data_IF_910860967163
#
_entry.id   IF_910860967163
#
_cell.length_a   1.000
_cell.length_b   1.000
_cell.length_c   1.000
_cell.angle_alpha   90.00
_cell.angle_beta   90.00
_cell.angle_gamma   90.00
#
_symmetry.space_group_name_H-M   'P 1'
#
loop_
_entity.id
_entity.type
_entity.pdbx_description
1 polymer ?
#
# COMPACT_ATOMS: atom_id res chain seq x y z
N UNK A 1 -2.33 28.69 15.55
CA UNK A 1 -1.00 28.85 14.64
C UNK A 1 -0.35 27.33 14.06
N UNK A 2 -0.26 27.30 12.64
CA UNK A 2 -0.36 25.45 11.97
C UNK A 2 1.06 25.28 12.61
N UNK A 3 0.87 24.40 13.23
CA UNK A 3 2.30 23.33 14.03
C UNK A 3 3.64 23.43 13.47
N UNK A 4 3.26 22.75 12.02
CA UNK A 4 4.37 22.91 11.31
C UNK A 4 4.81 23.85 10.78
N UNK A 5 3.98 25.36 10.57
CA UNK A 5 4.82 26.27 10.65
C UNK A 5 5.57 27.16 11.50
N UNK A 6 5.15 26.59 12.92
CA UNK A 6 5.73 26.67 13.92
C UNK A 6 7.63 26.73 13.92
N UNK A 7 7.29 25.30 13.89
CA UNK A 7 8.45 24.56 13.57
C UNK A 7 9.53 24.77 12.83
N UNK A 8 8.98 25.13 11.61
CA UNK A 8 9.55 25.35 10.53
C UNK A 8 10.52 26.84 10.73
N UNK A 9 9.81 27.61 11.52
CA UNK A 9 10.58 29.25 11.66
C UNK A 9 11.39 28.92 12.77
N UNK A 10 10.72 28.08 13.68
CA UNK A 10 12.16 27.84 15.14
C UNK A 10 13.26 27.33 14.40
N UNK A 11 13.08 26.01 13.62
CA UNK A 11 14.30 25.16 12.98
C UNK A 11 15.45 26.17 12.28
N UNK A 12 14.43 26.75 11.27
CA UNK A 12 15.40 27.49 10.46
C UNK A 12 15.85 28.92 10.76
N UNK A 13 15.79 29.39 11.91
CA UNK A 13 15.77 30.45 12.76
C UNK A 13 17.28 30.07 13.75
N UNK A 14 17.15 28.64 14.08
CA UNK A 14 18.11 28.22 14.74
C UNK A 14 19.43 27.84 14.04
N UNK A 15 18.90 27.38 13.01
CA UNK A 15 20.08 26.95 11.63
C UNK A 15 20.60 27.98 11.36
N UNK A 16 19.90 28.98 11.40
CA UNK A 16 20.46 30.98 10.78
C UNK A 16 22.01 31.00 11.75
N UNK A 17 21.10 31.02 13.17
CA UNK A 17 21.95 31.41 14.08
C UNK A 17 23.22 30.63 14.49
N UNK A 18 22.96 29.28 14.40
CA UNK A 18 24.50 27.83 14.03
C UNK A 18 24.96 28.53 13.36
N UNK A 19 24.71 28.70 11.76
CA UNK A 19 25.49 29.01 11.21
C UNK A 19 26.51 30.16 11.13
N UNK A 20 25.80 31.25 11.37
CA UNK A 20 26.80 32.03 11.40
C UNK A 20 27.52 32.05 12.87
N UNK A 21 27.45 31.73 14.08
CA UNK A 21 28.36 31.35 14.77
C UNK A 21 29.32 30.47 14.80
N UNK A 22 28.73 29.63 13.56
CA UNK A 22 30.04 28.77 12.87
C UNK A 22 31.00 29.44 11.72
N UNK A 23 30.46 30.09 11.54
CA UNK A 23 31.18 31.24 10.35
C UNK A 23 31.80 31.52 10.68
N UNK A 24 32.00 32.44 12.02
CA UNK A 24 32.75 33.34 12.92
C UNK A 24 33.85 32.23 13.71
N UNK A 25 33.81 30.87 13.88
CA UNK A 25 33.93 30.42 14.56
C UNK A 25 34.48 28.96 14.13
N UNK A 26 35.41 28.80 13.24
CA UNK A 26 35.10 27.89 12.09
C UNK A 26 36.28 26.49 12.75
N UNK A 27 36.85 26.36 13.28
CA UNK A 27 38.23 25.68 14.38
C UNK A 27 37.35 25.17 15.45
N UNK A 28 35.90 25.46 15.66
CA UNK A 28 35.48 25.54 16.89
C UNK A 28 34.19 24.00 16.93
N UNK A 29 34.66 22.74 16.95
CA UNK A 29 34.16 21.91 16.83
C UNK A 29 32.61 21.29 17.62
N UNK A 30 32.22 22.05 18.74
CA UNK A 30 30.74 22.09 19.37
C UNK A 30 29.93 22.94 18.49
N UNK A 31 30.33 24.45 18.20
CA UNK A 31 29.99 25.11 17.17
C UNK A 31 29.26 24.30 15.73
N UNK A 32 30.41 23.23 15.24
CA UNK A 32 30.55 22.78 13.64
C UNK A 32 28.76 21.39 14.48
N UNK A 33 29.56 20.72 15.76
CA UNK A 33 28.19 19.77 15.72
C UNK A 33 26.77 20.45 16.01
N UNK A 34 26.76 21.69 16.68
CA UNK A 34 25.37 22.34 16.80
C UNK A 34 24.61 22.86 15.76
N UNK A 35 25.62 23.31 14.61
CA UNK A 35 25.07 23.48 13.03
C UNK A 35 24.51 22.23 12.67
N UNK A 36 25.40 21.13 12.54
CA UNK A 36 24.95 19.93 11.94
C UNK A 36 23.43 19.42 13.06
N UNK A 37 23.08 19.50 14.33
CA UNK A 37 21.83 19.16 14.80
C UNK A 37 20.90 19.87 14.16
N UNK A 38 21.55 21.33 14.27
CA UNK A 38 20.08 22.33 13.54
C UNK A 38 19.47 22.19 12.06
N UNK A 39 20.74 21.71 11.29
CA UNK A 39 20.62 21.11 10.06
C UNK A 39 19.59 19.82 9.99
N UNK A 40 19.95 19.04 10.80
CA UNK A 40 19.24 17.92 10.85
C UNK A 40 17.62 17.91 11.45
N UNK A 41 17.53 18.82 12.20
CA UNK A 41 15.93 18.93 12.56
C UNK A 41 15.19 19.77 11.47
N UNK A 42 15.87 21.16 10.90
CA UNK A 42 15.27 21.58 9.67
C UNK A 42 14.95 20.52 8.62
N UNK A 43 15.96 19.34 8.07
CA UNK A 43 15.69 18.30 7.37
C UNK A 43 14.43 17.23 7.63
N UNK A 44 14.24 17.46 8.98
CA UNK A 44 12.78 16.73 9.24
C UNK A 44 11.88 17.38 9.34
N UNK A 45 11.51 18.48 9.42
CA UNK A 45 10.65 19.54 9.13
C UNK A 45 10.24 19.41 7.68
N UNK A 46 11.56 20.16 6.75
CA UNK A 46 11.08 19.94 5.56
C UNK A 46 10.36 18.34 4.59
N UNK A 47 11.18 17.65 5.11
CA UNK A 47 10.62 15.85 5.11
C UNK A 47 8.95 16.01 5.33
N UNK A 48 8.39 16.67 6.09
CA UNK A 48 7.24 16.42 6.53
C UNK A 48 6.57 17.37 6.07
N UNK A 49 7.01 18.51 5.63
CA UNK A 49 6.41 19.53 4.28
C UNK A 49 6.40 18.67 3.18
N UNK A 50 7.42 18.17 3.12
CA UNK A 50 7.20 17.17 1.44
C UNK A 50 5.90 16.25 1.69
N UNK A 51 5.38 15.60 2.75
CA UNK A 51 4.64 14.75 3.18
C UNK A 51 3.28 15.05 2.93
N UNK A 52 3.28 16.63 3.31
CA UNK A 52 1.55 17.34 2.99
C UNK A 52 1.66 17.73 1.71
N UNK A 53 2.76 18.19 1.08
CA UNK A 53 2.15 18.59 -0.20
C UNK A 53 1.68 17.10 -0.97
N UNK A 54 2.66 16.59 -1.51
CA UNK A 54 2.34 15.00 -2.10
C UNK A 54 0.86 14.71 -1.34
N UNK A 55 0.16 14.56 -0.11
CA UNK A 55 -1.08 14.20 0.12
C UNK A 55 -2.04 15.27 -0.65
N UNK A 56 -1.66 16.35 -0.41
CA UNK A 56 -2.78 17.18 -1.01
C UNK A 56 -2.80 17.18 -3.01
N UNK A 57 -1.56 16.72 -3.52
CA UNK A 57 -1.55 16.02 -4.63
C UNK A 57 -2.79 15.09 -4.71
N UNK A 58 -2.32 13.93 -4.03
CA UNK A 58 -2.93 12.90 -4.21
C UNK A 58 -4.53 13.27 -3.77
N UNK A 59 -5.02 13.77 -2.91
CA UNK A 59 -6.30 14.32 -2.54
C UNK A 59 -6.91 15.37 -3.62
N UNK A 60 -6.32 15.96 -4.54
CA UNK A 60 -6.58 16.56 -5.79
C UNK A 60 -6.85 15.42 -6.27
N UNK A 61 -5.96 14.59 -7.08
CA UNK A 61 -6.25 13.11 -7.95
C UNK A 61 -7.32 12.91 -7.28
N UNK A 62 -7.47 11.97 -6.11
CA UNK A 62 -8.26 11.28 -5.72
C UNK A 62 -9.60 11.48 -5.86
N UNK A 63 -10.46 13.02 -6.13
CA UNK A 63 -11.53 13.15 -6.20
C UNK A 63 -11.61 13.26 -7.54
N UNK A 64 -10.86 12.65 -8.61
CA UNK A 64 -10.95 12.52 -9.84
C UNK A 64 -10.97 10.96 -9.98
N UNK A 65 -12.97 10.59 -10.46
CA UNK A 65 -13.20 9.51 -10.80
C UNK A 65 -12.34 8.69 -12.05
N UNK A 66 -11.64 7.70 -11.68
CA UNK A 66 -11.31 6.41 -12.74
C UNK A 66 -12.46 6.39 -13.63
N UNK A 67 -11.90 6.78 -14.94
CA UNK A 67 -12.87 5.83 -15.75
C UNK A 67 -12.97 4.63 -15.46
N UNK A 68 -14.37 3.53 -15.58
CA UNK A 68 -14.17 2.36 -15.10
C UNK A 68 -14.28 1.90 -17.15
N UNK A 69 -13.19 0.77 -16.98
CA UNK A 69 -12.62 0.49 -18.30
C UNK A 69 -13.77 -0.42 -18.81
N UNK A 70 -14.16 -0.13 -20.54
CA UNK A 70 -14.90 -1.04 -20.83
C UNK A 70 -15.44 -2.67 -21.03
N UNK A 71 -16.26 -3.24 -20.21
CA UNK A 71 -16.06 -4.58 -19.79
C UNK A 71 -16.75 -5.25 -21.12
N UNK A 72 -16.09 -6.41 -21.53
CA UNK A 72 -16.77 -7.09 -23.01
C UNK A 72 -18.36 -7.07 -22.87
N UNK A 73 -18.49 -7.66 -21.33
CA UNK A 73 -20.23 -7.15 -21.61
C UNK A 73 -21.34 -6.43 -21.54
N UNK A 74 -20.39 -5.60 -21.77
CA UNK A 74 -21.59 -4.36 -22.29
C UNK A 74 -21.55 -3.76 -23.67
N UNK A 75 -21.11 -4.55 -24.50
CA UNK A 75 -21.12 -4.89 -25.66
C UNK A 75 -22.69 -5.77 -25.84
N UNK A 76 -23.62 -5.08 -25.59
CA UNK A 76 -25.04 -6.06 -25.74
C UNK A 76 -25.04 -6.22 -27.23
N UNK A 77 -25.49 -7.51 -27.30
CA UNK A 77 -25.56 -8.45 -28.87
C UNK A 77 -26.82 -7.25 -29.12
N UNK A 78 -26.69 -6.12 -29.95
CA UNK A 78 -27.80 -5.44 -30.99
C UNK A 78 -26.81 -5.16 -32.46
N UNK A 79 -26.24 -5.93 -32.82
CA UNK A 79 -26.02 -6.27 -34.41
C UNK A 79 -25.31 -7.69 -34.52
N UNK A 80 -26.42 -8.56 -34.66
CA UNK A 80 -26.17 -9.49 -35.53
C UNK A 80 -27.91 -10.11 -35.52
N UNK A 81 -28.61 -10.01 -36.90
CA UNK A 81 -30.22 -10.37 -37.30
C UNK A 81 -30.67 -11.85 -36.43
N UNK A 82 -31.62 -11.92 -37.12
CA UNK A 82 -33.00 -12.93 -36.84
C UNK A 82 -31.94 -13.83 -37.79
N UNK A 83 -31.79 -15.09 -37.72
CA UNK A 83 -31.93 -16.33 -38.04
C UNK A 83 -31.87 -17.84 -37.08
N UNK A 84 -32.63 -18.41 -36.47
CA UNK A 84 -33.38 -19.55 -36.71
C UNK A 84 -32.01 -21.03 -37.09
N UNK A 85 -32.27 -21.76 -36.19
CA UNK A 85 -30.98 -23.08 -36.02
C UNK A 85 -30.49 -23.33 -34.92
N UNK A 86 -30.63 -24.28 -34.23
CA UNK A 86 -30.28 -24.85 -33.30
C UNK A 86 -29.14 -25.24 -33.37
N UNK A 87 -28.25 -24.38 -33.28
CA UNK A 87 -26.80 -25.15 -33.37
C UNK A 87 -26.10 -25.96 -31.98
N UNK A 88 -26.43 -27.00 -31.42
CA UNK A 88 -26.31 -27.71 -30.31
C UNK A 88 -24.86 -28.30 -30.99
N UNK A 89 -23.59 -28.58 -30.31
CA UNK A 89 -22.42 -29.12 -31.16
C UNK A 89 -22.50 -30.47 -31.58
N UNK A 90 -22.20 -30.59 -32.52
CA UNK A 90 -22.45 -32.24 -32.73
C UNK A 90 -21.95 -33.51 -32.19
N UNK A 91 -21.22 -33.35 -30.61
CA UNK A 91 -21.11 -34.23 -30.09
C UNK A 91 -22.37 -34.68 -28.89
N UNK A 92 -23.25 -33.94 -29.14
CA UNK A 92 -24.42 -34.37 -28.44
C UNK A 92 -25.83 -35.04 -29.36
N UNK A 93 -25.52 -34.80 -31.21
CA UNK A 93 -26.26 -35.43 -31.78
C UNK A 93 -26.34 -37.01 -32.77
N UNK A 94 -25.26 -37.75 -32.54
CA UNK A 94 -25.01 -39.14 -32.64
C UNK A 94 -24.74 -39.77 -31.80
N UNK A 95 -25.55 -40.37 -30.69
CA UNK A 95 -25.51 -41.37 -29.89
C UNK A 95 -26.92 -41.82 -29.92
N UNK A 96 -28.02 -42.05 -30.85
CA UNK A 96 -29.63 -43.08 -30.27
C UNK A 96 -28.93 -44.42 -30.73
N UNK A 97 -27.99 -45.15 -30.13
CA UNK A 97 -28.54 -46.65 -30.09
C UNK A 97 -28.29 -47.43 -28.91
N UNK A 98 -29.68 -47.76 -28.59
CA UNK A 98 -30.61 -48.98 -27.80
C UNK A 98 -29.72 -49.53 -27.00
N UNK A 99 -29.05 -49.72 -26.01
CA UNK A 99 -28.47 -50.65 -24.84
C UNK A 99 -28.60 -50.45 -23.78
N UNK A 100 -29.42 -50.98 -22.78
CA UNK A 100 -29.57 -51.51 -21.51
C UNK A 100 -27.94 -50.78 -20.15
N UNK A 101 -28.39 -51.53 -19.14
CA UNK A 101 -27.82 -51.53 -18.20
C UNK A 101 -27.03 -51.22 -17.08
N UNK A 102 -27.66 -50.70 -15.79
CA UNK A 102 -27.09 -50.59 -14.70
C UNK A 102 -25.91 -49.85 -14.14
N UNK A 103 -26.03 -49.04 -12.86
CA UNK A 103 -25.15 -48.85 -11.82
C UNK A 103 -24.68 -47.46 -11.68
N UNK A 104 -25.28 -47.07 -10.25
CA UNK A 104 -24.77 -46.35 -9.53
C UNK A 104 -23.30 -46.28 -8.61
N UNK A 105 -23.18 -44.59 -9.21
CA UNK A 105 -21.78 -44.43 -7.96
C UNK A 105 -21.42 -42.97 -8.30
N UNK A 106 -21.54 -42.16 -7.42
CA UNK A 106 -21.37 -40.70 -6.93
C UNK A 106 -20.00 -40.55 -6.62
N UNK A 107 -18.90 -40.16 -7.13
CA UNK A 107 -17.97 -39.43 -7.42
C UNK A 107 -17.63 -37.90 -6.48
N UNK A 108 -16.51 -37.82 -5.89
CA UNK A 108 -16.60 -36.18 -4.75
C UNK A 108 -16.17 -35.51 -5.46
N UNK A 109 -16.25 -34.17 -5.48
CA UNK A 109 -15.76 -32.97 -6.06
C UNK A 109 -14.39 -32.78 -5.22
N UNK A 110 -13.35 -32.39 -5.70
CA UNK A 110 -12.21 -32.10 -4.90
C UNK A 110 -11.63 -30.72 -5.25
N UNK A 111 -11.49 -29.83 -4.28
CA UNK A 111 -11.32 -28.40 -4.81
C UNK A 111 -9.98 -28.21 -4.39
N UNK A 112 -9.38 -26.91 -5.77
CA UNK A 112 -8.17 -26.24 -5.35
C UNK A 112 -6.90 -26.78 -5.29
N UNK A 113 -6.15 -27.07 -6.40
CA UNK A 113 -4.61 -27.09 -6.63
C UNK A 113 -4.40 -25.86 -7.10
N UNK A 114 -3.53 -24.80 -6.88
CA UNK A 114 -3.26 -23.86 -7.29
C UNK A 114 -2.15 -22.98 -6.10
N UNK A 115 -1.12 -23.39 -5.88
CA UNK A 115 -0.05 -22.90 -4.48
C UNK A 115 0.36 -21.96 -4.86
N UNK A 116 -0.05 -20.86 -4.76
CA UNK A 116 0.57 -19.36 -4.60
C UNK A 116 1.62 -19.09 -3.30
N UNK A 117 2.84 -18.96 -4.13
CA UNK A 117 4.01 -17.68 -3.50
C UNK A 117 3.49 -17.86 -1.89
N UNK A 118 4.35 -18.27 -1.28
CA UNK A 118 4.51 -18.10 0.41
C UNK A 118 5.36 -16.59 0.31
N UNK A 119 4.58 -15.55 -0.05
CA UNK A 119 5.40 -13.97 0.30
C UNK A 119 5.35 -13.98 1.69
N UNK A 120 6.74 -13.41 2.15
CA UNK A 120 7.43 -12.74 3.68
C UNK A 120 6.40 -12.52 3.98
N UNK A 121 6.23 -13.11 5.67
CA UNK A 121 5.51 -12.40 6.72
C UNK A 121 5.80 -11.84 7.29
N UNK A 122 6.01 -10.51 7.85
CA UNK A 122 6.18 -9.98 9.14
C UNK A 122 6.76 -10.38 10.09
N UNK A 123 8.12 -9.99 10.48
CA UNK A 123 8.60 -9.77 11.96
C UNK A 123 7.63 -8.88 12.69
N UNK A 124 6.71 -9.28 13.75
CA UNK A 124 6.58 -8.55 14.70
C UNK A 124 7.33 -8.42 15.65
N UNK A 125 7.75 -7.17 16.33
CA UNK A 125 8.77 -7.07 17.61
C UNK A 125 7.57 -7.25 18.64
N UNK A 126 7.99 -8.27 19.16
CA UNK A 126 7.74 -8.94 20.80
C UNK A 126 7.63 -7.50 22.09
N UNK A 127 6.58 -7.30 22.09
CA UNK A 127 6.61 -6.01 23.37
C UNK A 127 7.03 -6.80 24.87
N UNK A 128 7.70 -6.24 25.37
CA UNK A 128 8.49 -6.22 26.79
C UNK A 128 7.72 -5.64 27.69
N UNK A 129 6.64 -6.39 28.60
CA UNK A 129 6.05 -5.37 29.53
C UNK A 129 7.20 -5.62 30.95
N UNK A 130 6.79 -4.40 31.54
CA UNK A 130 7.47 -4.43 32.49
C UNK A 130 7.30 -4.77 33.93
N UNK A 131 8.03 -4.51 34.73
CA UNK A 131 7.38 -4.68 36.55
C UNK A 131 8.25 -5.50 36.88
N UNK A 132 8.36 -6.03 37.83
CA UNK A 132 9.21 -6.38 38.77
C UNK A 132 10.48 -5.98 39.99
N UNK A 133 11.17 -4.89 40.17
CA UNK A 133 12.07 -4.70 40.60
C UNK A 133 11.98 -4.63 41.90
N UNK A 134 11.77 -5.48 43.05
CA UNK A 134 11.86 -4.70 44.46
C UNK A 134 13.02 -4.81 45.17
N UNK A 135 12.61 -3.64 45.90
CA UNK A 135 13.91 -2.70 45.90
C UNK A 135 13.82 -3.45 47.85
N UNK A 136 15.29 -3.76 47.96
CA UNK A 136 15.77 -4.68 49.94
C UNK A 136 16.81 -4.21 49.57
N UNK A 137 17.93 -3.36 50.35
CA UNK A 137 18.58 -3.96 52.05
C UNK A 137 18.94 -2.27 52.56
N UNK A 138 18.77 -2.32 53.51
CA UNK A 138 19.29 -1.75 54.84
C UNK A 138 20.75 -0.78 54.79
#
# INVERSE_FOLDING_TARGET
MDEIGQRLRDAADACVSSYEAWAGDKKNVAVRERLQETVHELRKVCARLEIEVALSEREQMSQRPIPVPPHRSSKRRDEAGSDDGSDLPGFITEGNGNGGDEGRSSGPRQSRGGGGRSGGGARRPARRAPQGGAEGNE
#
